data_IF_990557322995
#
_entry.id   IF_990557322995
#
_cell.length_a   1.000
_cell.length_b   1.000
_cell.length_c   1.000
_cell.angle_alpha   90.00
_cell.angle_beta   90.00
_cell.angle_gamma   90.00
#
_symmetry.space_group_name_H-M   'P 1'
#
loop_
_entity.id
_entity.type
_entity.pdbx_description
1 polymer ?
#
# COMPACT_ATOMS: atom_id res chain seq x y z
N UNK A 1 -27.40 12.06 15.70
CA UNK A 1 -26.43 11.46 14.36
C UNK A 1 -24.78 11.90 14.82
N UNK A 2 -23.88 11.14 14.57
CA UNK A 2 -22.97 11.30 15.29
C UNK A 2 -22.09 11.17 13.43
N UNK A 3 -21.36 12.08 13.44
CA UNK A 3 -20.59 12.48 11.83
C UNK A 3 -19.53 11.07 11.72
N UNK A 4 -19.35 10.88 10.38
CA UNK A 4 -18.75 9.77 9.12
C UNK A 4 -17.23 9.76 9.94
N UNK A 5 -16.51 10.47 10.76
CA UNK A 5 -15.02 10.70 10.50
C UNK A 5 -14.67 9.64 11.62
N UNK A 6 -15.38 9.09 12.72
CA UNK A 6 -15.11 8.18 13.96
C UNK A 6 -15.20 6.84 13.67
N UNK A 7 -15.12 6.44 12.43
CA UNK A 7 -14.75 5.29 12.04
C UNK A 7 -13.98 4.05 11.72
N UNK A 8 -13.02 4.94 11.19
CA UNK A 8 -11.09 4.72 10.56
C UNK A 8 -10.44 4.90 11.35
N UNK A 9 -9.99 5.32 12.62
CA UNK A 9 -9.43 6.32 13.34
C UNK A 9 -8.84 4.60 13.90
N UNK A 10 -9.89 4.00 14.78
CA UNK A 10 -9.51 2.77 15.34
C UNK A 10 -8.87 1.56 14.85
N UNK A 11 -8.54 1.65 13.56
CA UNK A 11 -8.51 -0.24 12.84
C UNK A 11 -6.58 0.46 12.69
N UNK A 12 -6.02 1.45 12.42
CA UNK A 12 -4.75 1.51 12.10
C UNK A 12 -4.10 1.50 13.19
N UNK A 13 -4.29 1.78 14.44
CA UNK A 13 -3.51 1.43 15.38
C UNK A 13 -3.16 0.25 16.06
N UNK A 14 -3.92 -0.65 15.63
CA UNK A 14 -3.98 -2.26 16.26
C UNK A 14 -3.33 -3.05 15.21
N UNK A 15 -3.10 -2.76 14.39
CA UNK A 15 -1.85 -3.86 13.50
C UNK A 15 -0.47 -4.48 14.12
N UNK A 16 -0.33 -4.29 15.35
CA UNK A 16 1.08 -4.83 15.62
C UNK A 16 1.14 -5.44 16.96
N UNK A 17 0.38 -6.00 17.87
CA UNK A 17 0.28 -6.63 19.19
C UNK A 17 0.60 -8.27 19.15
N UNK A 18 1.49 -8.49 19.03
CA UNK A 18 2.41 -9.76 18.84
C UNK A 18 3.65 -10.47 19.69
N UNK A 19 3.74 -10.74 20.63
CA UNK A 19 5.05 -11.49 21.06
C UNK A 19 5.15 -10.71 21.68
N UNK A 20 6.31 -11.42 23.57
CA UNK A 20 7.12 -10.78 24.29
C UNK A 20 8.07 -10.94 24.79
N UNK A 21 9.57 -10.10 24.89
CA UNK A 21 10.50 -10.35 25.92
C UNK A 21 10.77 -9.37 26.20
N UNK A 22 11.56 -9.34 27.47
CA UNK A 22 12.21 -8.62 28.63
C UNK A 22 13.26 -7.60 28.23
N UNK A 23 13.17 -6.22 28.49
CA UNK A 23 13.76 -5.09 29.62
C UNK A 23 15.08 -4.51 29.86
N UNK A 24 15.04 -3.33 29.80
CA UNK A 24 15.93 -2.45 30.30
C UNK A 24 16.41 -1.15 30.43
N UNK A 25 16.28 -0.16 32.06
CA UNK A 25 16.03 0.94 31.55
C UNK A 25 17.01 1.65 31.56
N UNK A 26 17.37 2.76 31.05
CA UNK A 26 18.63 4.59 31.13
C UNK A 26 18.00 5.23 31.95
N UNK A 27 17.85 5.95 32.87
CA UNK A 27 17.93 7.26 33.61
C UNK A 27 18.85 8.08 32.70
N UNK A 28 18.00 9.18 32.93
CA UNK A 28 18.64 10.66 32.92
C UNK A 28 18.77 11.85 33.73
N UNK A 29 19.67 12.39 33.92
CA UNK A 29 19.81 13.31 35.07
C UNK A 29 18.74 14.54 34.77
N UNK A 30 18.17 15.04 36.11
CA UNK A 30 17.68 16.70 36.28
C UNK A 30 19.06 17.70 36.24
N UNK A 31 18.15 18.83 36.19
CA UNK A 31 18.93 20.03 36.49
C UNK A 31 18.80 21.02 35.70
N UNK A 32 18.30 22.28 35.61
CA UNK A 32 17.49 23.13 36.27
C UNK A 32 17.56 24.63 35.72
N UNK A 33 16.11 25.60 36.36
CA UNK A 33 15.56 26.49 35.85
C UNK A 33 16.36 27.98 36.03
N UNK A 34 15.62 28.25 34.58
CA UNK A 34 16.00 29.93 34.24
C UNK A 34 14.69 30.52 33.54
N UNK A 35 13.99 31.64 33.83
CA UNK A 35 13.17 32.20 33.31
C UNK A 35 13.36 32.32 32.02
N UNK A 36 13.93 31.44 30.95
CA UNK A 36 13.70 32.12 29.65
C UNK A 36 12.59 31.74 28.58
N UNK A 37 12.08 32.25 27.66
CA UNK A 37 11.27 31.41 26.84
C UNK A 37 11.51 30.02 26.40
N UNK A 38 10.74 29.54 26.53
CA UNK A 38 10.70 27.85 26.39
C UNK A 38 11.20 27.98 25.20
N UNK A 39 12.92 27.31 24.64
CA UNK A 39 13.37 26.63 23.81
C UNK A 39 12.45 25.78 22.62
N UNK A 40 12.30 25.75 21.12
CA UNK A 40 11.70 24.43 20.91
C UNK A 40 12.07 23.34 21.33
N UNK A 41 12.68 22.85 21.93
CA UNK A 41 13.25 21.51 22.22
C UNK A 41 12.44 21.27 23.33
N UNK A 42 12.28 22.62 24.44
CA UNK A 42 11.72 22.25 25.68
C UNK A 42 10.14 22.51 25.55
N UNK A 43 9.70 23.40 25.04
CA UNK A 43 8.23 22.98 24.27
C UNK A 43 7.83 22.13 23.77
N UNK A 44 9.04 21.08 23.19
CA UNK A 44 8.30 19.51 22.47
C UNK A 44 8.46 18.63 23.35
N UNK A 45 9.70 18.96 24.67
CA UNK A 45 9.73 17.75 25.43
C UNK A 45 8.37 17.73 26.36
N UNK A 46 7.97 18.91 26.42
CA UNK A 46 6.68 19.36 27.69
C UNK A 46 5.41 18.85 26.76
N UNK A 47 5.24 18.93 25.70
CA UNK A 47 4.10 18.73 24.60
C UNK A 47 3.97 17.10 24.70
N UNK A 48 5.63 16.15 24.29
CA UNK A 48 5.48 14.58 24.49
C UNK A 48 4.76 14.38 25.71
N UNK A 49 5.27 15.03 26.79
CA UNK A 49 4.97 14.93 28.31
C UNK A 49 3.71 14.69 28.51
N UNK A 50 3.14 16.00 28.31
CA UNK A 50 1.30 16.01 27.79
C UNK A 50 0.47 15.32 27.67
N UNK A 51 1.18 14.72 25.82
CA UNK A 51 0.40 13.53 25.31
C UNK A 51 0.67 12.23 26.16
N UNK A 52 1.84 12.08 26.60
CA UNK A 52 2.04 10.83 27.14
C UNK A 52 1.21 10.29 28.62
N UNK A 53 1.05 11.83 28.93
CA UNK A 53 -0.13 12.16 30.18
C UNK A 53 -1.18 11.93 30.08
N UNK A 54 -1.75 11.64 28.47
CA UNK A 54 -2.78 12.17 28.74
C UNK A 54 -4.08 13.32 28.90
N UNK A 55 -2.48 14.67 29.07
CA UNK A 55 -3.52 16.12 29.89
C UNK A 55 -3.67 16.92 27.77
N UNK A 56 -4.61 16.69 27.65
CA UNK A 56 -4.78 17.55 26.37
C UNK A 56 -5.01 19.22 26.83
N UNK A 57 -5.35 19.29 27.61
CA UNK A 57 -5.80 20.85 28.20
C UNK A 57 -3.94 21.57 28.16
N UNK A 58 -2.82 20.96 28.78
CA UNK A 58 -1.23 21.23 28.69
C UNK A 58 -0.85 21.02 27.18
N UNK A 59 -1.18 20.23 26.52
CA UNK A 59 -0.56 20.09 25.37
C UNK A 59 -0.50 21.17 23.95
N UNK A 60 -2.35 21.44 24.35
CA UNK A 60 -3.03 22.36 23.56
C UNK A 60 -2.61 24.27 24.13
N UNK A 61 -2.03 23.95 25.18
CA UNK A 61 -1.61 25.45 25.77
C UNK A 61 -0.31 26.13 24.82
N UNK A 62 0.54 24.62 24.25
CA UNK A 62 2.00 24.66 23.70
C UNK A 62 1.22 25.18 22.23
N UNK A 63 0.00 24.67 21.99
CA UNK A 63 -0.22 25.03 20.75
C UNK A 63 -0.53 26.54 20.06
N UNK A 64 0.36 26.99 18.66
CA UNK A 64 -0.14 28.06 18.29
C UNK A 64 -1.74 28.07 17.58
N UNK A 65 -2.63 29.53 17.34
CA UNK A 65 -4.06 29.01 17.22
C UNK A 65 -3.97 28.81 15.62
N UNK A 66 -2.80 29.38 14.90
CA UNK A 66 -2.30 29.06 13.40
C UNK A 66 -1.85 28.07 13.19
N UNK A 67 -1.40 27.11 14.02
CA UNK A 67 -0.87 25.86 13.48
C UNK A 67 -0.77 24.59 12.63
N UNK A 68 0.22 24.47 11.75
CA UNK A 68 -0.10 23.64 10.60
C UNK A 68 0.97 22.29 10.96
N UNK A 69 -0.13 21.14 11.38
CA UNK A 69 0.41 19.90 11.74
C UNK A 69 0.45 19.00 10.48
N UNK A 70 1.29 18.57 10.26
CA UNK A 70 1.28 17.52 8.85
C UNK A 70 2.01 16.02 9.56
N UNK A 71 0.74 15.20 9.60
CA UNK A 71 1.19 13.70 10.09
C UNK A 71 0.78 12.89 8.63
N UNK A 72 2.22 12.64 8.08
CA UNK A 72 1.80 11.89 7.11
C UNK A 72 1.46 10.16 6.51
N UNK A 73 0.46 9.71 8.14
CA UNK A 73 -0.39 8.98 8.45
C UNK A 73 -1.88 9.20 7.83
N UNK A 74 -2.09 10.64 7.67
CA UNK A 74 -3.33 11.28 7.30
C UNK A 74 -2.94 12.17 5.67
N UNK A 75 -4.17 12.12 4.91
CA UNK A 75 -3.72 12.74 3.58
C UNK A 75 -4.18 13.89 3.65
N UNK A 76 -5.12 14.98 4.69
CA UNK A 76 -4.68 16.17 5.06
C UNK A 76 -3.75 16.61 6.21
N UNK A 77 -3.69 17.93 6.22
CA UNK A 77 -3.01 18.25 7.31
C UNK A 77 -4.08 18.83 8.34
N UNK A 78 -3.71 18.46 9.52
CA UNK A 78 -4.81 19.45 10.53
C UNK A 78 -3.64 20.79 10.58
N UNK A 79 -5.26 21.82 10.55
CA UNK A 79 -4.77 23.38 10.48
C UNK A 79 -5.56 24.10 11.84
N UNK A 80 -5.24 25.01 12.40
CA UNK A 80 -5.13 25.70 13.85
C UNK A 80 -5.15 24.58 14.69
N UNK A 81 -5.34 25.29 16.14
CA UNK A 81 -5.60 24.85 17.56
C UNK A 81 -6.55 23.65 17.78
N UNK A 82 -7.90 23.93 16.84
CA UNK A 82 -8.84 23.15 17.03
C UNK A 82 -8.27 21.53 16.31
N UNK A 83 -8.00 21.91 14.32
CA UNK A 83 -7.51 20.47 14.00
C UNK A 83 -6.49 19.73 14.66
N UNK A 84 -5.40 19.80 15.24
CA UNK A 84 -4.72 19.51 16.73
C UNK A 84 -5.47 19.02 17.44
N UNK A 85 -6.52 19.60 18.01
CA UNK A 85 -7.06 18.67 19.35
C UNK A 85 -7.92 17.72 18.95
N UNK A 86 -8.50 17.49 17.50
CA UNK A 86 -9.24 16.35 16.45
C UNK A 86 -8.03 15.23 16.76
N UNK A 87 -6.61 15.41 16.22
CA UNK A 87 -5.42 14.60 16.61
C UNK A 87 -5.02 14.17 17.87
N UNK A 88 -5.39 15.37 18.67
CA UNK A 88 -4.81 14.49 20.24
C UNK A 88 -5.76 13.67 20.46
N UNK A 89 -7.30 14.52 20.55
CA UNK A 89 -7.95 13.30 21.23
C UNK A 89 -8.43 11.95 20.55
N UNK A 90 -8.29 11.70 19.46
CA UNK A 90 -7.88 10.28 18.72
C UNK A 90 -7.00 9.90 19.44
N UNK A 91 -5.69 10.46 19.57
CA UNK A 91 -4.02 9.83 20.15
C UNK A 91 -4.20 9.45 21.69
N UNK A 92 -4.88 10.08 22.28
CA UNK A 92 -5.03 10.22 24.20
C UNK A 92 -6.84 9.09 24.07
N UNK A 93 -7.25 8.56 23.09
CA UNK A 93 -8.23 7.01 23.40
C UNK A 93 -7.49 6.10 23.18
N UNK A 94 -6.32 5.78 22.85
CA UNK A 94 -5.40 4.77 22.91
C UNK A 94 -5.55 4.70 24.42
N UNK A 95 -5.15 3.22 24.53
CA UNK A 95 -4.64 2.48 25.84
C UNK A 95 -3.99 2.94 26.63
N UNK A 96 -4.16 2.97 27.65
CA UNK A 96 -3.14 3.76 29.01
C UNK A 96 -1.93 2.36 29.03
N UNK A 97 -0.79 3.29 28.68
CA UNK A 97 0.67 2.62 28.83
C UNK A 97 1.43 2.84 27.50
N UNK A 98 0.67 3.03 26.57
CA UNK A 98 0.85 3.56 25.09
C UNK A 98 1.54 5.15 24.55
N UNK A 99 3.25 5.19 25.10
CA UNK A 99 4.14 6.09 25.52
C UNK A 99 4.82 6.33 24.06
N UNK A 100 5.08 7.68 24.11
CA UNK A 100 6.00 8.01 22.35
C UNK A 100 7.24 8.73 23.50
N UNK A 101 8.12 7.69 23.02
CA UNK A 101 9.59 8.01 23.69
C UNK A 101 10.52 8.71 23.04
N UNK A 102 11.22 10.06 22.82
CA UNK A 102 12.34 10.51 22.77
C UNK A 102 13.62 9.97 22.71
N UNK A 103 14.12 9.81 20.99
CA UNK A 103 15.12 8.49 20.74
C UNK A 103 16.26 9.71 20.97
N UNK A 104 16.63 11.13 20.40
CA UNK A 104 17.09 11.76 19.85
C UNK A 104 16.76 13.56 19.91
N UNK A 105 17.60 14.09 19.95
CA UNK A 105 16.91 15.83 19.20
C UNK A 105 17.79 16.70 18.56
N UNK A 106 17.75 17.18 17.51
CA UNK A 106 18.67 18.02 16.67
C UNK A 106 18.19 19.42 16.90
N UNK A 107 18.87 20.33 17.55
CA UNK A 107 17.90 21.86 17.19
C UNK A 107 17.83 21.87 18.38
N UNK A 108 16.95 23.10 18.57
CA UNK A 108 15.98 23.90 19.06
C UNK A 108 16.19 24.89 20.57
N UNK A 109 17.63 24.90 20.66
CA UNK A 109 18.11 25.41 22.00
C UNK A 109 18.22 27.18 21.89
N UNK A 110 17.38 27.71 20.97
CA UNK A 110 17.56 29.27 20.98
C UNK A 110 16.81 29.76 21.74
N UNK A 111 17.48 30.65 22.62
CA UNK A 111 16.82 32.08 23.76
C UNK A 111 16.23 32.64 22.94
N UNK A 112 15.39 32.73 21.58
CA UNK A 112 14.54 33.94 21.11
C UNK A 112 13.15 33.09 21.33
N UNK A 113 12.72 31.98 21.69
CA UNK A 113 11.75 31.07 21.65
C UNK A 113 10.90 30.85 20.19
N UNK A 114 11.68 31.40 18.95
CA UNK A 114 11.13 31.16 17.96
C UNK A 114 12.54 30.29 16.93
N UNK A 115 12.22 28.79 17.24
CA UNK A 115 13.07 27.86 16.10
C UNK A 115 12.62 26.81 16.05
N UNK A 116 13.53 25.92 15.28
CA UNK A 116 13.45 24.67 14.99
C UNK A 116 14.01 23.54 15.36
N UNK A 117 13.10 22.15 15.87
CA UNK A 117 13.93 20.97 15.90
C UNK A 117 13.41 19.89 16.01
N UNK A 118 14.38 19.08 15.65
CA UNK A 118 14.49 17.65 15.14
C UNK A 118 14.27 16.46 16.09
N UNK A 119 13.36 15.70 16.26
CA UNK A 119 13.16 14.72 17.15
C UNK A 119 13.10 13.15 16.41
N UNK A 120 13.85 12.43 17.05
CA UNK A 120 13.63 10.99 16.54
C UNK A 120 12.76 10.20 17.89
N UNK A 121 12.06 9.54 17.58
CA UNK A 121 11.31 8.61 18.32
C UNK A 121 10.42 7.82 18.41
N UNK A 122 10.40 6.79 19.19
CA UNK A 122 9.65 5.12 18.93
C UNK A 122 8.66 5.01 20.01
N UNK A 123 7.33 4.21 19.90
CA UNK A 123 6.41 4.27 20.79
C UNK A 123 6.69 2.46 21.33
N UNK A 124 6.81 2.84 22.68
CA UNK A 124 6.52 2.05 23.80
C UNK A 124 5.07 1.06 24.59
N UNK A 125 4.86 -0.08 24.70
CA UNK A 125 3.82 -0.15 25.31
C UNK A 125 3.89 -0.96 26.58
N UNK A 126 3.70 -0.34 27.70
CA UNK A 126 4.41 -0.47 29.11
C UNK A 126 5.51 -0.87 29.04
N UNK A 127 6.49 0.21 28.46
CA UNK A 127 7.87 0.45 28.80
C UNK A 127 8.93 -0.65 27.58
N UNK A 128 7.90 -1.21 26.72
CA UNK A 128 8.14 -1.99 25.79
C UNK A 128 7.87 -1.75 24.64
N UNK A 129 9.47 -1.25 23.33
CA UNK A 129 8.92 -1.14 22.26
C UNK A 129 8.08 -1.81 21.63
N UNK A 130 7.58 -1.17 20.69
CA UNK A 130 6.17 -1.76 19.79
C UNK A 130 7.68 -1.54 18.56
N UNK A 131 7.36 -3.11 17.75
CA UNK A 131 8.33 -3.19 16.13
C UNK A 131 7.41 -2.14 15.65
N UNK A 132 8.43 -1.56 14.56
CA UNK A 132 7.75 -0.75 13.76
C UNK A 132 7.61 0.15 14.03
N UNK A 133 7.49 0.62 15.08
CA UNK A 133 6.94 1.88 15.62
C UNK A 133 8.06 3.13 15.62
N UNK A 134 8.76 3.37 15.09
CA UNK A 134 9.93 4.44 15.11
C UNK A 134 8.91 5.30 14.33
N UNK A 135 9.71 6.74 14.68
CA UNK A 135 9.34 8.32 14.01
C UNK A 135 10.00 8.72 13.76
N UNK A 136 10.45 9.94 12.90
CA UNK A 136 10.83 11.48 13.02
C UNK A 136 9.80 12.52 13.11
N UNK A 137 10.43 13.57 12.88
CA UNK A 137 9.66 14.56 13.37
C UNK A 137 10.32 15.84 13.21
N UNK A 138 9.96 16.85 12.60
CA UNK A 138 10.50 18.35 12.93
C UNK A 138 9.30 19.20 13.29
N UNK A 139 9.35 20.19 13.81
CA UNK A 139 8.73 20.99 14.90
C UNK A 139 9.67 22.38 14.65
N UNK A 140 8.74 23.65 14.44
CA UNK A 140 8.82 24.61 14.77
C UNK A 140 7.76 25.08 15.73
N UNK A 141 8.28 26.75 16.74
CA UNK A 141 8.04 26.82 17.68
C UNK A 141 7.86 28.58 17.21
N UNK A 142 6.64 29.42 17.31
CA UNK A 142 6.66 30.69 17.45
C UNK A 142 5.85 31.51 18.65
N UNK A 143 6.52 32.50 19.40
CA UNK A 143 5.97 32.99 20.46
C UNK A 143 6.37 31.54 21.32
N UNK A 144 7.25 30.72 21.64
CA UNK A 144 7.03 29.27 22.47
C UNK A 144 5.92 28.62 21.92
N UNK A 145 5.21 28.79 21.43
CA UNK A 145 4.17 27.63 20.71
C UNK A 145 4.77 26.71 19.42
N UNK A 146 4.14 25.78 19.79
CA UNK A 146 4.08 24.98 18.31
C UNK A 146 3.33 25.47 17.31
N UNK A 147 3.99 26.06 15.84
CA UNK A 147 3.39 26.52 15.20
C UNK A 147 3.84 26.34 13.75
N UNK A 148 4.20 24.60 13.26
CA UNK A 148 4.35 23.75 12.52
C UNK A 148 4.92 22.64 12.87
N UNK A 149 4.09 21.67 12.82
CA UNK A 149 4.91 20.34 12.83
C UNK A 149 4.85 19.26 11.36
N UNK A 150 5.34 18.15 11.57
CA UNK A 150 5.72 17.01 10.33
C UNK A 150 6.02 16.02 11.24
N UNK A 151 5.29 15.25 11.05
CA UNK A 151 5.67 13.68 11.97
C UNK A 151 5.48 12.31 10.65
N UNK A 152 6.90 12.35 10.66
CA UNK A 152 6.92 10.84 9.86
C UNK A 152 6.99 9.57 10.78
N UNK A 153 6.07 8.67 10.09
CA UNK A 153 5.78 7.44 11.03
C UNK A 153 6.86 6.15 9.77
N UNK A 154 7.31 5.03 10.65
CA UNK A 154 8.16 3.99 10.17
C UNK A 154 7.01 3.53 8.97
N UNK A 155 7.32 3.27 8.27
CA UNK A 155 6.08 2.07 7.53
C UNK A 155 6.27 0.71 7.98
N UNK A 156 5.27 0.36 8.35
CA UNK A 156 4.71 -1.08 8.77
C UNK A 156 5.25 -1.90 7.44
N UNK A 157 4.99 -1.83 6.42
CA UNK A 157 5.78 -2.65 5.20
C UNK A 157 6.81 -2.38 5.22
N UNK A 158 8.06 -3.45 5.16
CA UNK A 158 9.55 -2.98 5.33
C UNK A 158 9.83 -3.23 3.68
N UNK A 159 9.61 -2.76 2.45
CA UNK A 159 9.86 -2.87 1.16
C UNK A 159 11.40 -2.90 1.05
N UNK A 160 12.17 -2.52 2.17
CA UNK A 160 13.66 -2.25 1.47
C UNK A 160 14.54 -1.97 0.57
N UNK A 161 14.73 -2.75 -0.43
CA UNK A 161 15.82 -2.32 -1.70
C UNK A 161 14.78 -2.30 -2.58
N UNK A 162 13.59 -3.61 -2.47
CA UNK A 162 12.59 -3.15 -3.53
C UNK A 162 11.95 -1.66 -3.52
N UNK A 163 11.55 -0.85 -2.58
CA UNK A 163 11.24 0.07 -3.08
C UNK A 163 12.00 1.24 -3.73
N UNK A 164 13.63 1.06 -3.35
CA UNK A 164 14.14 1.75 -4.24
C UNK A 164 13.99 1.34 -6.04
N UNK A 165 13.88 -0.34 -6.06
CA UNK A 165 13.54 -0.47 -7.41
C UNK A 165 12.10 -0.02 -8.17
N UNK A 166 11.39 -0.06 -7.18
CA UNK A 166 9.95 0.96 -7.63
C UNK A 166 10.50 2.15 -8.07
N UNK A 167 10.86 2.88 -6.99
CA UNK A 167 11.09 4.42 -7.66
C UNK A 167 12.12 4.27 -8.97
N UNK A 168 13.05 3.57 -8.52
CA UNK A 168 13.63 3.67 -10.12
C UNK A 168 13.45 3.47 -11.53
N UNK A 169 12.06 2.56 -11.40
CA UNK A 169 11.26 2.32 -12.68
C UNK A 169 10.28 2.73 -12.73
N UNK A 170 9.35 3.78 -12.10
CA UNK A 170 8.94 5.16 -12.17
C UNK A 170 9.61 6.22 -12.59
N UNK A 171 11.20 6.38 -12.21
CA UNK A 171 11.64 7.58 -12.32
C UNK A 171 11.77 7.13 -13.91
N UNK A 172 12.45 5.91 -14.79
CA UNK A 172 12.31 5.27 -15.71
C UNK A 172 11.28 5.62 -16.28
N UNK A 173 10.20 5.09 -16.21
CA UNK A 173 9.01 5.39 -16.78
C UNK A 173 8.29 6.91 -17.39
N UNK A 174 8.74 8.09 -15.89
CA UNK A 174 8.27 9.05 -16.08
C UNK A 174 9.13 9.85 -16.81
N UNK A 175 10.56 9.56 -17.02
CA UNK A 175 11.63 9.70 -17.70
C UNK A 175 11.51 9.96 -19.51
N UNK A 176 10.97 8.20 -19.67
CA UNK A 176 10.56 7.59 -21.04
C UNK A 176 9.21 8.49 -21.54
N UNK A 177 8.04 8.56 -20.59
CA UNK A 177 7.17 9.21 -20.97
C UNK A 177 7.52 10.86 -21.52
N UNK A 178 8.69 11.49 -20.68
CA UNK A 178 8.87 12.79 -21.25
C UNK A 178 9.29 13.05 -22.58
N UNK A 179 9.97 11.59 -22.96
CA UNK A 179 10.38 11.61 -24.55
C UNK A 179 9.28 10.83 -25.25
N UNK A 180 7.86 11.22 -25.34
CA UNK A 180 6.82 10.84 -25.96
C UNK A 180 6.37 9.27 -26.15
N UNK A 181 5.92 8.90 -27.23
CA UNK A 181 4.93 7.89 -27.34
C UNK A 181 5.51 6.44 -27.72
N UNK A 182 7.44 6.56 -28.31
CA UNK A 182 8.30 6.06 -28.70
C UNK A 182 9.16 6.00 -26.92
N UNK A 183 9.12 6.26 -26.41
CA UNK A 183 9.93 6.40 -24.84
C UNK A 183 9.05 4.90 -24.09
N UNK A 184 8.10 5.74 -24.22
CA UNK A 184 6.57 4.56 -23.54
C UNK A 184 7.10 2.70 -24.21
N UNK A 185 6.87 3.05 -25.23
CA UNK A 185 7.25 1.91 -26.17
C UNK A 185 8.68 1.15 -25.27
N UNK A 186 9.64 1.99 -25.36
CA UNK A 186 11.09 1.32 -25.20
C UNK A 186 10.74 0.62 -23.49
N UNK A 187 10.06 1.64 -22.46
CA UNK A 187 10.55 0.93 -21.38
C UNK A 187 9.27 0.08 -20.86
N UNK A 188 8.45 -0.19 -21.61
CA UNK A 188 8.02 -1.22 -21.54
C UNK A 188 8.07 -2.73 -21.88
N UNK A 189 8.67 -2.17 -23.30
CA UNK A 189 9.41 -3.10 -24.35
C UNK A 189 10.33 -4.35 -23.03
N UNK A 190 11.31 -2.99 -22.49
CA UNK A 190 12.68 -3.57 -21.87
C UNK A 190 11.93 -4.18 -20.33
N UNK A 191 10.65 -3.14 -19.81
CA UNK A 191 10.12 -4.18 -18.66
C UNK A 191 9.70 -5.69 -19.12
N UNK A 192 8.99 -5.76 -20.21
CA UNK A 192 8.75 -7.10 -20.50
C UNK A 192 10.16 -7.77 -20.64
N UNK A 193 10.99 -7.84 -21.37
CA UNK A 193 12.50 -8.43 -21.66
C UNK A 193 12.90 -8.78 -19.97
N UNK A 194 12.92 -7.66 -19.11
CA UNK A 194 13.73 -8.17 -18.07
C UNK A 194 12.39 -9.13 -17.39
N UNK A 195 11.14 -8.72 -17.18
CA UNK A 195 10.09 -9.88 -16.78
C UNK A 195 10.36 -11.30 -17.46
N UNK A 196 10.45 -11.53 -18.28
CA UNK A 196 10.76 -12.49 -19.07
C UNK A 196 12.19 -13.30 -18.86
N UNK A 197 13.43 -12.58 -19.09
CA UNK A 197 14.25 -13.22 -18.38
C UNK A 197 14.74 -13.30 -17.24
N UNK A 198 14.39 -12.76 -15.78
CA UNK A 198 14.66 -12.71 -14.53
C UNK A 198 13.77 -13.54 -13.95
N UNK A 199 12.35 -13.77 -14.01
CA UNK A 199 11.47 -14.85 -13.96
C UNK A 199 11.01 -15.84 -14.49
N UNK A 200 11.06 -15.75 -15.90
CA UNK A 200 11.16 -17.58 -17.03
C UNK A 200 12.43 -18.12 -17.33
N UNK A 201 13.16 -17.18 -17.48
CA UNK A 201 14.46 -17.99 -18.55
C UNK A 201 16.08 -17.93 -17.70
N UNK A 202 15.78 -17.18 -16.37
CA UNK A 202 17.31 -17.02 -15.62
C UNK A 202 17.62 -18.59 -14.81
N UNK A 203 18.84 -19.00 -14.98
CA UNK A 203 18.70 -20.22 -14.60
C UNK A 203 18.67 -19.96 -13.17
N UNK A 204 18.61 -21.50 -12.53
CA UNK A 204 18.43 -21.30 -10.68
C UNK A 204 19.76 -20.93 -10.56
N UNK A 205 19.75 -20.02 -9.05
CA UNK A 205 20.70 -19.74 -8.22
C UNK A 205 21.21 -18.40 -9.11
N UNK A 206 21.11 -17.60 -9.96
CA UNK A 206 21.49 -16.25 -10.83
C UNK A 206 21.14 -15.32 -9.72
N UNK A 207 20.21 -15.24 -9.21
CA UNK A 207 19.43 -14.76 -8.42
C UNK A 207 19.19 -14.97 -7.08
N UNK A 208 19.84 -14.18 -5.87
CA UNK A 208 20.06 -15.24 -4.49
C UNK A 208 18.65 -15.30 -4.01
N UNK A 209 17.62 -14.23 -4.20
CA UNK A 209 16.62 -14.01 -3.77
C UNK A 209 15.05 -14.25 -4.21
N UNK A 210 15.89 -15.51 -5.67
CA UNK A 210 14.70 -16.41 -6.49
C UNK A 210 14.85 -17.76 -6.37
N UNK A 211 14.11 -18.52 -5.80
CA UNK A 211 13.92 -20.03 -5.82
C UNK A 211 13.64 -20.28 -7.03
N UNK A 212 13.19 -21.82 -6.82
CA UNK A 212 12.80 -22.78 -7.35
C UNK A 212 13.03 -22.68 -8.86
N UNK A 213 13.16 -23.62 -10.30
CA UNK A 213 13.48 -23.94 -11.63
C UNK A 213 13.05 -22.88 -12.18
N UNK A 214 13.99 -22.45 -13.65
CA UNK A 214 13.00 -21.56 -14.80
C UNK A 214 12.27 -22.40 -15.44
N UNK A 215 11.38 -22.23 -16.17
CA UNK A 215 10.47 -22.29 -17.01
C UNK A 215 10.81 -23.32 -17.72
N UNK A 216 12.23 -23.22 -18.29
CA UNK A 216 12.46 -24.10 -19.55
C UNK A 216 13.25 -25.23 -18.39
N UNK A 217 13.45 -25.50 -17.14
CA UNK A 217 14.22 -26.86 -16.86
C UNK A 217 12.79 -27.15 -15.14
N UNK A 218 11.46 -26.88 -15.69
CA UNK A 218 10.52 -27.12 -14.80
C UNK A 218 10.62 -28.31 -14.34
N UNK A 219 10.77 -28.56 -12.78
CA UNK A 219 10.63 -30.25 -12.03
C UNK A 219 9.42 -30.64 -12.16
N UNK A 220 9.63 -31.77 -11.60
CA UNK A 220 8.08 -32.35 -11.63
C UNK A 220 7.17 -32.34 -10.48
N UNK A 221 7.05 -31.51 -9.70
CA UNK A 221 6.69 -31.03 -8.68
C UNK A 221 6.03 -29.68 -8.97
N UNK A 222 6.73 -28.33 -10.05
CA UNK A 222 5.84 -27.51 -10.25
C UNK A 222 4.49 -27.73 -11.15
N UNK A 223 4.55 -28.05 -12.22
CA UNK A 223 4.11 -28.01 -13.21
C UNK A 223 2.61 -28.63 -12.87
N UNK A 224 2.49 -29.77 -11.43
CA UNK A 224 1.65 -30.27 -11.14
C UNK A 224 1.12 -29.09 -10.10
N UNK A 225 1.56 -28.33 -9.42
CA UNK A 225 1.63 -27.35 -8.49
C UNK A 225 0.30 -26.07 -9.24
N UNK A 226 1.23 -25.80 -10.58
CA UNK A 226 0.30 -24.78 -11.06
C UNK A 226 -0.81 -25.25 -12.00
N UNK A 227 -0.99 -26.72 -11.83
CA UNK A 227 -2.25 -27.23 -12.34
C UNK A 227 -3.09 -27.27 -11.45
N UNK A 228 -2.75 -27.91 -10.14
CA UNK A 228 -3.38 -27.83 -9.06
C UNK A 228 -4.19 -26.88 -8.16
N UNK A 229 -3.50 -25.62 -8.38
CA UNK A 229 -3.78 -24.07 -8.23
C UNK A 229 -4.61 -23.60 -9.30
N UNK A 230 -4.31 -23.90 -10.34
CA UNK A 230 -5.61 -23.57 -11.58
C UNK A 230 -6.93 -24.45 -11.48
N UNK A 231 -7.30 -25.82 -11.15
CA UNK A 231 -8.35 -26.19 -10.66
C UNK A 231 -8.99 -25.77 -9.73
N UNK A 232 -8.38 -24.90 -8.51
CA UNK A 232 -8.70 -24.07 -7.62
C UNK A 232 -9.14 -22.48 -7.93
N UNK A 233 -9.31 -22.33 -9.66
CA UNK A 233 -9.30 -20.90 -9.77
C UNK A 233 -10.49 -20.49 -9.46
N UNK A 234 -10.33 -19.10 -8.89
CA UNK A 234 -11.52 -18.49 -8.11
C UNK A 234 -12.70 -19.58 -7.05
N UNK A 235 -11.94 -20.18 -6.77
CA UNK A 235 -12.41 -20.92 -6.04
C UNK A 235 -14.17 -21.84 -6.03
N UNK A 236 -13.79 -21.76 -7.46
CA UNK A 236 -15.28 -22.17 -8.41
C UNK A 236 -15.90 -23.52 -7.78
N UNK A 237 -15.11 -24.39 -8.25
CA UNK A 237 -15.50 -25.61 -7.51
C UNK A 237 -15.54 -25.96 -5.77
N UNK A 238 -14.79 -25.60 -4.81
CA UNK A 238 -15.30 -25.36 -4.07
C UNK A 238 -16.44 -24.80 -3.08
N UNK A 239 -16.47 -23.07 -3.92
CA UNK A 239 -17.72 -22.46 -3.62
C UNK A 239 -19.12 -23.43 -4.60
N UNK A 240 -19.23 -23.99 -5.61
CA UNK A 240 -19.92 -25.13 -6.11
C UNK A 240 -20.57 -26.33 -4.89
N UNK A 241 -19.30 -26.40 -4.69
CA UNK A 241 -19.58 -27.75 -3.51
C UNK A 241 -20.23 -27.18 -2.21
N UNK A 242 -20.05 -26.27 -1.78
CA UNK A 242 -20.62 -25.42 -0.41
C UNK A 242 -22.15 -24.95 -1.15
N UNK A 243 -22.91 -25.01 -1.89
CA UNK A 243 -24.09 -24.80 -2.28
C UNK A 243 -24.94 -26.15 -2.86
N UNK A 244 -23.89 -27.14 -2.91
CA UNK A 244 -24.89 -28.48 -3.38
C UNK A 244 -24.80 -28.35 -4.74
N UNK A 245 -23.98 -27.56 -5.75
CA UNK A 245 -23.80 -27.53 -7.36
C UNK A 245 -23.14 -28.63 -8.37
N UNK A 246 -23.35 -29.41 -9.33
CA UNK A 246 -22.82 -29.83 -9.95
C UNK A 246 -21.36 -29.51 -9.90
N UNK A 247 -20.11 -30.53 -9.86
CA UNK A 247 -18.70 -29.74 -9.63
C UNK A 247 -17.50 -31.16 -9.79
N UNK A 248 -16.73 -31.52 -9.96
CA UNK A 248 -15.94 -32.75 -9.88
C UNK A 248 -15.95 -33.27 -8.86
N UNK A 249 -16.25 -32.74 -7.33
CA UNK A 249 -16.54 -33.73 -6.29
C UNK A 249 -17.76 -34.23 -6.49
N UNK A 250 -18.87 -33.48 -7.38
CA UNK A 250 -19.97 -34.68 -6.78
C UNK A 250 -19.97 -35.92 -7.81
N UNK A 251 -19.01 -35.83 -8.83
CA UNK A 251 -18.39 -36.79 -9.91
C UNK A 251 -17.89 -37.77 -9.59
N UNK A 252 -17.33 -37.32 -7.73
CA UNK A 252 -16.48 -38.86 -7.21
C UNK A 252 -14.99 -38.31 -8.01
N UNK A 253 -15.10 -36.98 -8.13
CA UNK A 253 -13.22 -36.72 -8.69
C UNK A 253 -13.48 -35.59 -7.36
N UNK A 254 -11.86 -35.88 -6.65
CA UNK A 254 -11.58 -35.43 -5.80
C UNK A 254 -10.01 -34.13 -6.02
N UNK A 255 -10.93 -33.22 -5.77
CA UNK A 255 -10.01 -31.62 -6.40
C UNK A 255 -8.13 -32.05 -5.45
N UNK A 256 -7.55 -31.25 -6.14
CA UNK A 256 -6.33 -31.30 -5.57
C UNK A 256 -6.07 -30.09 -4.02
N UNK A 257 -5.53 -30.90 -3.11
CA UNK A 257 -4.97 -30.45 -1.64
C UNK A 257 -3.83 -29.23 -2.36
N UNK A 258 -4.24 -27.75 -2.15
CA UNK A 258 -3.71 -26.74 -2.40
C UNK A 258 -3.02 -26.38 -0.57
N UNK A 259 -1.60 -25.65 -0.76
CA UNK A 259 -1.57 -24.66 0.15
C UNK A 259 -2.05 -23.31 0.01
N UNK A 260 -2.51 -23.02 1.51
CA UNK A 260 -3.32 -22.48 1.70
C UNK A 260 -3.09 -20.79 1.29
N UNK A 261 -2.04 -20.41 1.53
CA UNK A 261 -1.01 -19.29 1.47
C UNK A 261 -1.27 -18.99 -0.30
N UNK A 262 0.03 -20.04 -0.83
CA UNK A 262 -0.04 -19.90 -2.10
C UNK A 262 -1.42 -20.25 -2.83
N UNK A 263 -2.54 -20.74 -2.78
CA UNK A 263 -3.52 -20.64 -3.48
C UNK A 263 -4.52 -19.21 -3.12
N UNK A 264 -4.06 -18.84 -1.68
CA UNK A 264 -4.77 -17.38 -1.79
C UNK A 264 -4.18 -16.50 -2.83
N UNK A 265 -2.82 -16.58 -2.95
CA UNK A 265 -1.68 -15.52 -3.54
C UNK A 265 -1.96 -16.14 -4.91
N UNK A 266 -2.46 -17.04 -5.33
CA UNK A 266 -2.97 -17.23 -6.90
C UNK A 266 -3.97 -16.52 -7.86
N UNK A 267 -5.08 -16.68 -6.70
CA UNK A 267 -6.65 -16.14 -6.61
C UNK A 267 -6.30 -14.53 -6.26
N UNK A 268 -5.05 -14.30 -5.63
CA UNK A 268 -5.82 -12.57 -5.28
C UNK A 268 -4.61 -12.30 -7.28
N UNK A 269 -4.01 -12.57 -7.15
CA UNK A 269 -2.93 -12.25 -8.57
C UNK A 269 -3.76 -12.15 -10.08
N UNK A 270 -4.92 -13.48 -9.84
CA UNK A 270 -5.53 -13.64 -10.74
C UNK A 270 -7.06 -13.07 -10.80
N UNK A 271 -7.67 -12.68 -9.73
CA UNK A 271 -8.68 -11.71 -9.74
C UNK A 271 -8.32 -10.18 -9.99
N UNK A 272 -7.14 -9.95 -9.20
CA UNK A 272 -6.31 -8.54 -10.26
C UNK A 272 -6.17 -8.60 -12.20
N UNK A 273 -5.71 -9.49 -12.42
CA UNK A 273 -5.58 -10.03 -14.24
C UNK A 273 -7.68 -9.86 -14.52
N UNK A 274 -8.13 -10.43 -14.09
CA UNK A 274 -9.49 -10.32 -14.63
C UNK A 274 -10.04 -9.19 -14.21
N UNK A 275 -10.04 -8.13 -13.77
CA UNK A 275 -10.22 -6.72 -13.45
C UNK A 275 -9.66 -5.59 -14.47
N UNK A 276 -8.48 -5.87 -15.10
CA UNK A 276 -8.01 -4.97 -16.20
C UNK A 276 -8.93 -5.50 -17.00
N UNK A 277 -9.68 -6.65 -17.90
CA UNK A 277 -10.15 -6.41 -19.08
C UNK A 277 -11.19 -4.97 -18.83
N UNK A 278 -12.19 -4.54 -18.43
CA UNK A 278 -12.85 -3.35 -18.32
C UNK A 278 -11.64 -2.36 -18.22
N UNK A 279 -10.55 -1.82 -17.84
CA UNK A 279 -9.81 -1.34 -17.98
C UNK A 279 -9.24 -0.89 -19.21
N UNK A 280 -8.54 -2.39 -19.58
CA UNK A 280 -8.12 -2.35 -21.03
C UNK A 280 -9.20 -2.09 -22.36
N UNK A 281 -10.20 -2.24 -21.80
CA UNK A 281 -11.51 -1.37 -23.10
C UNK A 281 -11.74 -0.59 -22.98
N UNK A 282 -11.73 0.15 -21.52
CA UNK A 282 -12.08 1.74 -21.52
C UNK A 282 -10.91 2.58 -22.00
N UNK A 283 -9.41 2.25 -21.79
CA UNK A 283 -8.32 3.20 -21.82
C UNK A 283 -7.81 3.43 -23.38
N UNK A 284 -7.34 2.19 -24.38
CA UNK A 284 -6.69 3.03 -25.52
C UNK A 284 -6.98 1.20 -26.27
N UNK A 285 -7.84 0.90 -26.50
CA UNK A 285 -8.38 -0.67 -26.86
C UNK A 285 -7.27 -0.69 -28.07
N UNK A 286 -6.73 -1.95 -27.70
CA UNK A 286 -6.05 -2.85 -29.38
C UNK A 286 -7.79 -3.08 -30.22
N UNK A 287 -6.99 -3.57 -31.13
CA UNK A 287 -8.35 -4.02 -32.57
C UNK A 287 -8.94 -5.16 -31.72
N UNK A 288 -8.27 -6.37 -30.85
CA UNK A 288 -8.60 -7.25 -30.31
C UNK A 288 -7.55 -7.67 -28.68
N UNK A 289 -8.26 -7.12 -27.96
CA UNK A 289 -7.82 -6.90 -26.45
C UNK A 289 -8.07 -8.34 -25.97
N UNK A 290 -9.15 -8.67 -26.48
CA UNK A 290 -8.82 -10.30 -25.62
C UNK A 290 -7.98 -11.25 -25.98
N UNK A 291 -7.33 -11.31 -27.47
CA UNK A 291 -5.83 -11.93 -27.57
C UNK A 291 -5.00 -11.80 -26.31
N UNK A 292 -4.96 -10.58 -25.62
CA UNK A 292 -3.97 -10.14 -24.98
C UNK A 292 -4.58 -10.95 -23.49
N UNK A 293 -5.96 -10.25 -23.22
CA UNK A 293 -6.52 -10.66 -21.98
C UNK A 293 -6.37 -11.86 -21.64
N UNK A 294 -7.11 -13.10 -22.37
CA UNK A 294 -7.27 -14.18 -22.43
C UNK A 294 -5.63 -15.23 -21.67
N UNK A 295 -4.49 -14.76 -23.16
CA UNK A 295 -3.05 -15.09 -21.98
C UNK A 295 -2.49 -14.46 -21.04
N UNK A 296 -3.01 -13.69 -20.85
CA UNK A 296 -2.42 -12.93 -19.34
C UNK A 296 -3.70 -13.36 -18.22
N UNK A 297 -4.74 -13.81 -17.88
CA UNK A 297 -5.25 -14.51 -17.20
C UNK A 297 -4.67 -15.88 -16.68
N UNK A 298 -3.13 -16.60 -17.40
CA UNK A 298 -2.40 -17.43 -16.92
C UNK A 298 -0.88 -17.18 -17.11
N UNK A 299 -0.39 -15.86 -18.20
CA UNK A 299 0.56 -15.67 -18.30
C UNK A 299 0.87 -14.52 -17.65
N UNK A 300 0.04 -13.23 -17.29
CA UNK A 300 -0.20 -12.39 -15.91
C UNK A 300 1.03 -11.42 -17.42
N UNK A 301 1.71 -11.04 -16.23
CA UNK A 301 2.58 -9.98 -17.25
C UNK A 301 3.83 -10.06 -18.10
N UNK A 302 3.77 -11.17 -18.21
CA UNK A 302 4.41 -11.82 -19.64
C UNK A 302 3.60 -11.75 -20.92
N UNK A 303 2.64 -11.28 -20.92
CA UNK A 303 1.36 -10.72 -21.47
C UNK A 303 1.02 -9.27 -21.81
N UNK A 304 0.79 -8.93 -20.80
CA UNK A 304 0.27 -7.63 -20.08
C UNK A 304 1.53 -6.76 -20.58
N UNK A 305 2.86 -6.68 -19.73
CA UNK A 305 3.99 -6.00 -20.54
C UNK A 305 4.28 -5.56 -21.73
N UNK A 306 4.40 -6.53 -23.17
CA UNK A 306 4.32 -6.71 -24.28
C UNK A 306 3.04 -6.16 -24.95
N UNK A 307 2.30 -5.93 -24.24
CA UNK A 307 0.57 -5.47 -24.64
C UNK A 307 1.02 -3.79 -24.32
N UNK A 308 0.96 -3.47 -23.00
CA UNK A 308 1.40 -2.33 -22.64
C UNK A 308 2.24 -1.19 -23.84
N UNK A 309 3.21 -2.35 -23.78
CA UNK A 309 4.61 -1.59 -25.14
C UNK A 309 3.72 -1.24 -26.38
N UNK A 310 2.78 -2.16 -26.90
CA UNK A 310 2.27 -1.60 -28.04
C UNK A 310 1.16 -1.04 -27.68
N UNK A 311 0.02 -0.69 -26.61
CA UNK A 311 -0.68 0.05 -26.24
C UNK A 311 -0.10 1.35 -26.57
N UNK A 312 1.39 2.17 -26.15
CA UNK A 312 2.21 3.48 -26.25
C UNK A 312 2.15 3.51 -27.63
N UNK A 313 1.69 3.02 -28.43
CA UNK A 313 1.84 3.11 -30.29
C UNK A 313 0.40 3.59 -30.26
N UNK A 314 -1.02 3.23 -29.62
CA UNK A 314 -2.07 3.28 -29.91
C UNK A 314 -2.76 4.64 -29.42
N UNK A 315 -3.52 5.63 -30.44
CA UNK A 315 -3.82 6.81 -30.35
C UNK A 315 -4.69 6.85 -28.97
N UNK A 316 -4.82 7.39 -28.42
CA UNK A 316 -6.15 7.86 -27.18
C UNK A 316 -7.33 8.12 -28.14
N UNK A 317 -8.50 7.24 -27.83
CA UNK A 317 -9.58 7.27 -28.16
C UNK A 317 -10.68 8.43 -27.79
N UNK A 318 -11.39 9.05 -28.84
CA UNK A 318 -11.86 10.52 -28.48
C UNK A 318 -12.78 10.61 -27.60
N UNK A 319 -13.87 9.10 -26.97
CA UNK A 319 -14.54 9.25 -26.13
C UNK A 319 -14.13 7.90 -25.43
N UNK A 320 -13.75 7.88 -23.81
CA UNK A 320 -13.89 6.61 -23.39
C UNK A 320 -15.23 6.80 -22.49
N UNK A 321 -15.92 5.15 -22.69
CA UNK A 321 -17.18 4.49 -21.95
C UNK A 321 -16.74 4.12 -21.12
N UNK A 322 -16.62 3.41 -20.17
CA UNK A 322 -16.80 1.98 -18.90
C UNK A 322 -17.58 1.26 -19.69
N UNK A 323 -17.04 0.33 -19.81
CA UNK A 323 -18.16 -0.81 -19.90
C UNK A 323 -19.57 -1.21 -18.54
N UNK A 324 -20.58 -1.05 -19.55
CA UNK A 324 -21.76 -1.19 -18.14
C UNK A 324 -21.64 -2.50 -17.53
N UNK A 325 -21.01 -3.67 -18.22
CA UNK A 325 -20.80 -4.29 -17.06
C UNK A 325 -19.72 -4.82 -15.99
N UNK A 326 -18.73 -3.79 -16.04
CA UNK A 326 -17.69 -3.64 -15.23
C UNK A 326 -17.65 -4.04 -13.53
N UNK A 327 -19.17 -3.46 -13.30
CA UNK A 327 -19.46 -3.67 -11.79
C UNK A 327 -19.27 -4.97 -11.58
N UNK A 328 -19.72 -6.18 -12.26
CA UNK A 328 -19.68 -7.32 -12.22
C UNK A 328 -17.89 -7.95 -12.09
N UNK A 329 -17.18 -7.42 -12.90
CA UNK A 329 -15.74 -7.96 -12.70
C UNK A 329 -15.31 -7.38 -11.22
N UNK A 330 -15.51 -5.73 -10.90
CA UNK A 330 -14.99 -5.68 -9.43
C UNK A 330 -15.58 -6.56 -8.03
N UNK A 331 -16.68 -7.22 -8.25
CA UNK A 331 -17.61 -7.83 -7.60
C UNK A 331 -16.77 -9.31 -7.01
N UNK A 332 -17.00 -9.51 -8.43
CA UNK A 332 -16.39 -11.02 -8.52
C UNK A 332 -15.20 -10.89 -7.70
N UNK A 333 -14.36 -10.28 -8.02
CA UNK A 333 -12.75 -10.09 -7.66
C UNK A 333 -12.71 -9.84 -6.10
N UNK A 334 -13.78 -8.72 -5.63
CA UNK A 334 -13.92 -8.76 -4.61
C UNK A 334 -14.10 -9.60 -3.34
N UNK A 335 -15.11 -10.53 -3.91
CA UNK A 335 -15.68 -11.84 -3.44
C UNK A 335 -14.34 -12.73 -3.30
N UNK A 336 -13.54 -12.97 -4.56
CA UNK A 336 -12.71 -14.19 -4.46
C UNK A 336 -11.49 -13.21 -3.52
N UNK A 337 -11.07 -12.12 -3.37
CA UNK A 337 -10.17 -11.77 -2.65
C UNK A 337 -10.61 -12.12 -1.26
N UNK A 338 -11.74 -11.92 -0.92
CA UNK A 338 -12.47 -11.87 0.56
C UNK A 338 -12.31 -13.31 1.19
N UNK A 339 -12.51 -14.65 -0.19
CA UNK A 339 -12.38 -15.96 0.10
C UNK A 339 -11.04 -15.74 0.61
N UNK A 340 -10.01 -15.56 -0.53
CA UNK A 340 -8.08 -15.74 -0.12
C UNK A 340 -7.76 -15.09 1.21
N UNK A 341 -8.24 -13.86 1.36
CA UNK A 341 -7.56 -13.56 2.82
C UNK A 341 -8.37 -14.12 3.79
N UNK A 342 -9.42 -14.63 3.93
CA UNK A 342 -10.09 -15.70 5.23
C UNK A 342 -9.50 -17.29 5.23
N UNK A 343 -9.06 -17.42 3.67
CA UNK A 343 -8.44 -19.07 4.01
C UNK A 343 -6.78 -18.71 4.47
N UNK A 344 -6.47 -17.61 4.35
CA UNK A 344 -4.75 -17.21 4.38
C UNK A 344 -4.71 -16.75 5.52
N UNK A 345 -5.55 -16.69 6.27
CA UNK A 345 -5.50 -15.81 8.08
C UNK A 345 -4.55 -16.35 8.70
N UNK A 346 -3.71 -15.55 9.54
CA UNK A 346 -3.04 -16.54 10.06
C UNK A 346 -1.68 -17.32 9.69
N UNK A 347 -1.68 -17.66 8.62
CA UNK A 347 -0.51 -17.72 7.55
C UNK A 347 0.66 -16.84 7.14
N UNK A 348 0.19 -15.80 7.29
CA UNK A 348 0.83 -14.55 6.81
C UNK A 348 2.78 -14.79 7.14
N UNK A 349 2.78 -15.38 8.38
CA UNK A 349 4.43 -15.74 8.60
C UNK A 349 4.77 -16.41 7.89
N UNK A 350 4.74 -17.44 7.51
CA UNK A 350 5.00 -18.40 5.90
C UNK A 350 5.43 -17.84 4.46
N UNK A 351 4.70 -16.39 4.64
CA UNK A 351 4.87 -16.18 3.20
C UNK A 351 5.92 -15.59 2.95
N UNK A 352 7.05 -14.76 3.83
CA UNK A 352 8.30 -14.89 3.19
C UNK A 352 9.23 -16.16 2.56
N UNK A 353 9.11 -17.21 2.89
CA UNK A 353 9.39 -18.25 2.86
C UNK A 353 8.95 -19.33 1.83
N UNK A 354 7.93 -19.05 1.64
CA UNK A 354 6.89 -19.34 0.18
C UNK A 354 7.25 -18.50 -0.83
N UNK A 355 8.11 -16.94 -0.98
CA UNK A 355 8.14 -15.73 -2.07
C UNK A 355 9.48 -16.47 -2.48
N UNK A 356 10.48 -16.85 -1.78
CA UNK A 356 11.41 -16.58 -1.76
C UNK A 356 12.13 -18.41 -1.92
N UNK A 357 11.01 -19.52 -1.67
CA UNK A 357 11.46 -20.74 -1.74
C UNK A 357 10.81 -21.46 -3.12
N UNK A 358 9.98 -20.66 -3.91
CA UNK A 358 9.45 -20.81 -5.27
C UNK A 358 9.13 -19.82 -6.23
N UNK A 359 9.06 -19.81 -7.79
CA UNK A 359 9.44 -19.50 -7.99
C UNK A 359 7.72 -18.56 -8.77
N UNK A 360 7.09 -19.60 -8.97
CA UNK A 360 5.75 -19.43 -9.36
C UNK A 360 5.34 -18.38 -8.38
N UNK A 361 5.15 -18.54 -7.45
CA UNK A 361 4.62 -17.83 -5.32
C UNK A 361 5.50 -16.05 -6.14
N UNK A 362 6.64 -16.27 -6.17
CA UNK A 362 7.17 -14.88 -6.40
C UNK A 362 7.11 -14.30 -7.68
N UNK A 363 6.63 -15.06 -9.02
CA UNK A 363 6.29 -14.36 -9.57
C UNK A 363 4.67 -13.75 -9.58
N UNK A 364 3.72 -14.60 -9.38
CA UNK A 364 2.30 -13.68 -8.96
C UNK A 364 2.38 -12.86 -7.92
N UNK A 365 3.61 -12.66 -6.59
CA UNK A 365 3.62 -11.39 -5.84
C UNK A 365 4.32 -9.97 -6.97
N UNK A 366 5.14 -10.27 -8.18
CA UNK A 366 5.53 -9.55 -8.74
C UNK A 366 4.47 -9.31 -9.61
N UNK A 367 3.39 -10.16 -10.11
CA UNK A 367 2.49 -9.59 -10.89
C UNK A 367 1.31 -8.95 -10.22
N UNK A 368 1.11 -9.03 -9.04
CA UNK A 368 0.12 -8.38 -8.02
C UNK A 368 0.71 -6.75 -8.14
N UNK A 369 1.99 -6.64 -7.95
CA UNK A 369 2.99 -5.06 -8.05
C UNK A 369 3.04 -4.26 -9.03
N UNK A 370 3.06 -5.26 -9.91
CA UNK A 370 2.65 -4.77 -11.62
C UNK A 370 1.70 -4.24 -11.79
N UNK A 371 0.96 -5.09 -11.70
CA UNK A 371 -0.83 -4.95 -12.17
C UNK A 371 -1.10 -3.29 -11.24
N UNK A 372 -0.94 -3.21 -9.66
CA UNK A 372 -0.86 -1.95 -9.14
C UNK A 372 0.02 -0.62 -10.49
N UNK A 373 1.15 -0.99 -10.64
CA UNK A 373 1.45 -0.13 -10.91
C UNK A 373 0.99 0.20 -12.50
N UNK A 374 0.48 -0.80 -13.49
CA UNK A 374 -0.07 -0.96 -14.72
C UNK A 374 -1.43 0.45 -14.63
N UNK A 375 -2.03 -0.35 -13.65
CA UNK A 375 -3.31 0.25 -12.79
C UNK A 375 -3.11 1.89 -12.80
N UNK A 376 -1.88 2.57 -11.87
CA UNK A 376 -1.96 3.88 -11.73
C UNK A 376 -1.29 4.47 -13.08
N UNK A 377 -0.90 3.83 -13.53
CA UNK A 377 -0.13 4.45 -14.70
C UNK A 377 -1.08 4.86 -15.71
N UNK A 378 -2.12 3.76 -16.20
CA UNK A 378 -3.58 4.17 -16.75
C UNK A 378 -4.09 5.45 -16.13
N UNK A 379 -4.70 5.12 -14.75
CA UNK A 379 -4.97 6.20 -14.36
C UNK A 379 -4.64 7.79 -14.49
N UNK A 380 -3.04 7.54 -13.91
CA UNK A 380 -2.28 8.62 -14.12
C UNK A 380 -2.46 9.47 -15.67
N UNK A 381 -2.61 8.91 -16.20
CA UNK A 381 -2.31 9.78 -18.10
C UNK A 381 -4.10 10.33 -18.11
N UNK A 382 -5.08 10.27 -17.62
CA UNK A 382 -6.54 10.09 -17.81
C UNK A 382 -7.16 11.24 -16.70
N UNK A 383 -6.57 11.41 -15.63
CA UNK A 383 -6.79 12.33 -14.29
C UNK A 383 -8.14 11.13 -13.98
N UNK A 384 -7.78 9.79 -13.67
CA UNK A 384 -8.84 8.99 -13.23
C UNK A 384 -8.79 9.19 -11.37
N UNK A 385 -9.95 8.55 -10.73
CA UNK A 385 -10.38 9.01 -9.63
C UNK A 385 -9.30 8.99 -8.14
N UNK A 386 -9.45 9.39 -7.08
CA UNK A 386 -8.44 9.69 -6.29
C UNK A 386 -7.77 8.48 -5.69
N UNK A 387 -8.74 7.18 -6.04
CA UNK A 387 -7.80 5.81 -5.22
C UNK A 387 -7.27 5.20 -6.14
N UNK A 388 -6.71 5.68 -7.43
CA UNK A 388 -5.83 5.38 -8.30
C UNK A 388 -4.66 4.56 -7.68
N UNK A 389 -4.17 5.36 -6.62
CA UNK A 389 -3.06 4.80 -6.04
C UNK A 389 -3.32 3.44 -4.98
N UNK A 390 -4.55 3.49 -4.73
CA UNK A 390 -5.09 2.26 -3.43
C UNK A 390 -4.94 0.71 -4.52
N UNK A 391 -3.97 -0.12 -4.83
CA UNK A 391 -3.96 -1.65 -4.91
C UNK A 391 -5.06 -2.14 -5.24
N UNK A 392 -5.58 -2.99 -5.92
CA UNK A 392 -7.01 -3.68 -5.98
C UNK A 392 -7.90 -3.07 -5.62
N UNK A 393 -7.88 -2.38 -4.45
CA UNK A 393 -9.19 -2.10 -4.34
C UNK A 393 -9.94 -0.08 -4.98
N UNK A 394 -8.76 0.36 -5.35
CA UNK A 394 -9.40 1.02 -6.32
C UNK A 394 -9.46 0.92 -7.50
N UNK A 395 -9.10 -0.14 -7.70
CA UNK A 395 -9.78 -0.44 -9.02
C UNK A 395 -10.94 -0.94 -9.32
N UNK A 396 -11.40 -1.94 -8.35
CA UNK A 396 -12.31 -3.14 -7.78
C UNK A 396 -13.61 -1.25 -7.50
N UNK A 397 -13.29 -0.62 -6.69
CA UNK A 397 -13.94 0.92 -6.66
C UNK A 397 -14.44 1.41 -7.85
N UNK A 398 -13.79 1.74 -8.98
CA UNK A 398 -13.65 2.10 -9.99
C UNK A 398 -14.73 1.30 -11.18
N UNK A 399 -14.24 0.13 -10.99
CA UNK A 399 -15.12 -0.67 -11.79
C UNK A 399 -16.82 -0.68 -11.10
N UNK A 400 -16.73 -0.80 -9.61
CA UNK A 400 -18.20 -0.70 -9.30
C UNK A 400 -19.42 0.53 -9.45
N UNK A 401 -18.30 1.48 -8.78
CA UNK A 401 -18.73 3.00 -8.87
C UNK A 401 -19.46 3.83 -10.03
N UNK A 402 -20.40 3.99 -9.57
CA UNK A 402 -20.64 4.90 -11.60
C UNK A 402 -19.30 5.86 -11.66
N UNK A 403 -19.25 6.81 -12.85
CA UNK A 403 -19.08 7.50 -13.21
C UNK A 403 -19.04 8.79 -12.47
N UNK A 404 -18.35 9.19 -11.84
CA UNK A 404 -18.45 10.65 -11.57
C UNK A 404 -18.92 11.67 -12.38
N UNK A 405 -19.63 12.01 -12.58
CA UNK A 405 -20.20 13.08 -14.09
C UNK A 405 -18.98 14.20 -13.33
N UNK A 406 -18.09 14.70 -13.71
CA UNK A 406 -17.32 15.65 -13.87
C UNK A 406 -18.11 16.41 -13.72
N UNK A 407 -17.98 17.46 -12.65
CA UNK A 407 -18.74 18.60 -12.45
C UNK A 407 -18.80 19.57 -13.53
N UNK A 408 -18.92 19.36 -14.52
CA UNK A 408 -18.31 20.75 -15.56
C UNK A 408 -18.74 21.86 -14.92
N UNK A 409 -17.58 22.62 -14.64
CA UNK A 409 -17.12 23.77 -14.16
C UNK A 409 -17.96 24.36 -15.43
N UNK A 410 -19.11 24.63 -15.59
CA UNK A 410 -19.66 26.27 -16.76
C UNK A 410 -18.24 27.24 -16.17
N UNK A 411 -17.91 27.75 -17.58
CA UNK A 411 -17.19 28.93 -17.61
C UNK A 411 -17.96 29.46 -17.01
N UNK A 412 -17.23 30.88 -15.44
CA UNK A 412 -17.63 31.87 -15.15
C UNK A 412 -18.27 32.76 -16.22
N UNK A 413 -20.14 33.09 -16.12
CA UNK A 413 -20.00 34.22 -17.18
C UNK A 413 -19.42 35.31 -17.03
N UNK A 414 -18.74 35.77 -18.19
CA UNK A 414 -17.51 37.12 -18.35
C UNK A 414 -17.91 38.47 -17.82
#
# INVERSE_FOLDING_TARGET
MLPARRRYASLLLLASAGLIAFVGPRQQPERLSHTARNGARSVMESFYSAVNGRDLETALNMVDDDVLYEDFTFQEPFRGREGVRELLSDAMSLPKGLDFIIDDVAGGDSWSGDDAVGMTWHVEFDGVPLPNSRGASLYKTKNGKLSYARDIVESPLKLGSAALGIVGFIATLVRSSKQGLAGSFVAFATAASLYWYVLLLSPQGQFPFLGGPPAWAIDDTTLPNVIDESLNFFYIWPGLDSIGLPSPSTLGIALPEVDAMRLALFNLAEAYAFMLLPLLLWDRPQRNVYNWWVPAMFLTNAILLPYFATRALAPAPAERQKPSWSPLFGILALLVVAVAIWQSWGLYAGLPSLLLGDRVAFAFAVDASLFALLQAYVFAETSGPAWRFVPFFGLAAWLILPEEQEVRSEPLPA
#
